data_IF_297357235581
#
_entry.id   IF_297357235581
#
_cell.length_a   1.000
_cell.length_b   1.000
_cell.length_c   1.000
_cell.angle_alpha   90.00
_cell.angle_beta   90.00
_cell.angle_gamma   90.00
#
_symmetry.space_group_name_H-M   'P 1'
#
loop_
_entity.id
_entity.type
_entity.pdbx_description
1 polymer ?
#
# COMPACT_ATOMS: atom_id res chain seq x y z
N UNK A 1 17.93 -18.07 3.13
CA UNK A 1 18.11 -18.40 5.02
C UNK A 1 17.50 -16.94 5.13
N UNK A 2 15.88 -18.11 5.79
CA UNK A 2 14.80 -17.04 6.51
C UNK A 2 15.33 -17.98 8.32
N UNK A 3 15.33 -17.11 9.23
CA UNK A 3 16.02 -17.43 10.28
C UNK A 3 14.25 -17.85 11.06
N UNK A 4 14.68 -19.45 11.39
CA UNK A 4 13.47 -20.25 12.12
C UNK A 4 13.71 -19.66 13.60
N UNK A 5 13.07 -19.00 14.20
CA UNK A 5 12.83 -18.44 15.71
C UNK A 5 12.33 -19.35 16.30
N UNK A 6 12.85 -20.38 17.00
CA UNK A 6 13.21 -21.28 18.30
C UNK A 6 12.08 -20.28 19.10
N UNK A 7 10.80 -20.72 19.27
CA UNK A 7 10.08 -20.12 20.33
C UNK A 7 10.49 -21.08 21.82
N UNK A 8 10.55 -20.71 23.08
CA UNK A 8 11.02 -21.36 23.80
C UNK A 8 9.51 -21.68 24.27
N UNK A 9 9.32 -23.04 25.39
CA UNK A 9 8.11 -23.24 26.36
C UNK A 9 7.98 -22.03 27.21
N UNK A 10 7.11 -21.08 26.57
CA UNK A 10 6.25 -20.04 27.74
C UNK A 10 5.51 -20.84 28.41
N UNK A 11 5.90 -20.56 30.16
CA UNK A 11 4.66 -20.93 30.78
C UNK A 11 3.98 -19.94 31.01
N UNK A 12 2.70 -20.40 30.34
CA UNK A 12 1.68 -19.49 29.95
C UNK A 12 0.88 -19.16 31.33
N UNK A 13 0.62 -17.49 31.62
CA UNK A 13 -0.16 -17.53 32.66
C UNK A 13 -1.70 -17.37 32.48
N UNK A 14 -2.16 -17.56 33.92
CA UNK A 14 -3.79 -17.64 33.49
C UNK A 14 -3.94 -16.52 32.74
N UNK A 15 -3.77 -15.42 32.90
CA UNK A 15 -4.01 -13.98 32.21
C UNK A 15 -4.27 -14.36 30.33
N UNK A 16 -3.02 -14.89 30.28
CA UNK A 16 -2.45 -15.09 29.01
C UNK A 16 -3.48 -15.99 28.37
N UNK A 17 -3.46 -17.51 29.05
CA UNK A 17 -4.53 -18.45 28.29
C UNK A 17 -5.59 -17.92 28.23
N UNK A 18 -6.39 -16.94 29.00
CA UNK A 18 -8.08 -16.16 28.41
C UNK A 18 -7.95 -15.21 27.79
N UNK A 19 -6.62 -14.23 27.17
CA UNK A 19 -6.55 -13.69 25.94
C UNK A 19 -6.43 -14.91 24.90
N UNK A 20 -5.79 -15.70 24.97
CA UNK A 20 -5.81 -16.96 23.94
C UNK A 20 -6.84 -17.69 23.38
N UNK A 21 -8.14 -17.94 24.90
CA UNK A 21 -8.86 -18.43 24.63
C UNK A 21 -9.91 -16.89 23.57
N UNK A 22 -10.33 -16.19 24.15
CA UNK A 22 -10.20 -15.13 23.34
C UNK A 22 -10.32 -14.78 22.03
N UNK A 23 -8.94 -15.03 21.87
CA UNK A 23 -8.48 -14.94 20.16
C UNK A 23 -8.59 -15.97 19.75
N UNK A 24 -8.75 -17.21 20.18
CA UNK A 24 -9.07 -18.57 19.36
C UNK A 24 -10.32 -18.33 18.43
N UNK A 25 -11.32 -17.79 19.04
CA UNK A 25 -13.05 -17.29 18.46
C UNK A 25 -12.81 -16.41 17.34
N UNK A 26 -11.76 -15.64 17.45
CA UNK A 26 -11.69 -14.71 16.23
C UNK A 26 -10.19 -14.55 15.07
N UNK A 27 -9.40 -15.47 15.14
CA UNK A 27 -8.52 -15.76 14.72
C UNK A 27 -7.71 -17.21 14.64
N UNK A 28 -7.45 -17.88 13.99
CA UNK A 28 -6.65 -19.12 13.63
C UNK A 28 -5.23 -19.19 14.51
N UNK A 29 -5.10 -19.43 16.17
CA UNK A 29 -4.11 -20.01 16.67
C UNK A 29 -2.85 -20.69 16.18
N UNK A 30 -1.77 -20.56 16.35
CA UNK A 30 -0.70 -21.36 15.85
C UNK A 30 -0.80 -22.76 16.91
N UNK A 31 -0.06 -23.86 16.33
CA UNK A 31 0.12 -25.31 16.78
C UNK A 31 0.25 -24.75 18.21
N UNK A 32 1.30 -24.52 18.44
CA UNK A 32 2.00 -24.11 19.78
C UNK A 32 1.15 -23.29 20.84
N UNK A 33 0.02 -22.52 20.25
CA UNK A 33 -0.69 -21.64 20.96
C UNK A 33 -1.94 -22.41 21.65
N UNK A 34 -2.01 -23.55 20.88
CA UNK A 34 -3.29 -24.63 20.37
C UNK A 34 -3.20 -25.29 21.54
N UNK A 35 -1.75 -26.13 21.57
CA UNK A 35 -1.04 -26.99 22.73
C UNK A 35 -1.10 -26.16 23.89
N UNK A 36 -0.97 -25.32 24.20
CA UNK A 36 -0.90 -24.71 24.95
C UNK A 36 -2.25 -24.11 26.07
N UNK A 37 -3.31 -23.63 24.98
CA UNK A 37 -4.40 -23.70 25.48
C UNK A 37 -5.38 -24.78 25.82
N UNK A 38 -5.12 -25.86 24.97
CA UNK A 38 -5.47 -27.06 25.23
C UNK A 38 -5.14 -27.62 26.68
N UNK A 39 -3.63 -27.44 26.70
CA UNK A 39 -3.46 -28.02 28.07
C UNK A 39 -4.03 -26.75 29.59
N UNK A 40 -4.27 -25.53 29.19
CA UNK A 40 -4.43 -24.98 30.14
C UNK A 40 -5.49 -25.17 30.35
N UNK A 41 -7.10 -25.25 29.45
CA UNK A 41 -7.94 -25.98 29.90
C UNK A 41 -8.14 -26.89 30.44
N UNK A 42 -7.14 -28.44 30.10
CA UNK A 42 -7.08 -29.33 30.86
C UNK A 42 -6.75 -29.20 32.41
N UNK A 43 -6.01 -28.25 32.69
CA UNK A 43 -5.40 -27.74 33.95
C UNK A 43 -6.40 -27.09 35.05
N UNK A 44 -7.20 -25.88 34.51
CA UNK A 44 -8.28 -25.27 35.01
C UNK A 44 -9.25 -25.08 34.70
N UNK A 45 -10.17 -25.34 36.25
CA UNK A 45 -11.65 -25.53 35.82
C UNK A 45 -12.42 -24.00 35.75
N UNK A 46 -11.50 -22.83 36.66
CA UNK A 46 -11.71 -21.74 35.78
C UNK A 46 -11.92 -21.19 34.52
N UNK A 47 -10.89 -21.47 33.36
CA UNK A 47 -10.70 -21.62 32.00
C UNK A 47 -11.87 -22.02 31.37
N UNK A 48 -12.45 -23.45 31.71
CA UNK A 48 -13.28 -24.15 30.90
C UNK A 48 -14.80 -23.34 31.60
N UNK A 49 -14.89 -22.65 32.60
CA UNK A 49 -16.23 -21.93 33.18
C UNK A 49 -16.05 -20.97 32.08
N UNK A 50 -15.20 -20.15 31.95
CA UNK A 50 -14.99 -19.25 31.05
C UNK A 50 -15.26 -19.19 29.55
N UNK A 51 -15.04 -20.68 28.99
CA UNK A 51 -14.99 -21.14 27.61
C UNK A 51 -16.75 -21.57 28.00
N UNK A 52 -17.25 -22.08 28.55
CA UNK A 52 -18.50 -22.29 28.75
C UNK A 52 -19.55 -20.78 28.52
N UNK A 53 -19.04 -20.19 29.24
CA UNK A 53 -19.54 -18.98 29.34
C UNK A 53 -19.51 -17.84 27.87
N UNK A 54 -18.67 -18.15 27.18
CA UNK A 54 -18.83 -17.18 25.74
C UNK A 54 -19.10 -17.77 25.20
N UNK A 55 -19.26 -19.33 24.81
CA UNK A 55 -20.28 -20.29 23.84
C UNK A 55 -21.63 -19.92 24.52
N UNK A 56 -21.82 -19.58 25.46
CA UNK A 56 -23.49 -19.68 25.66
C UNK A 56 -23.62 -18.29 25.30
N UNK A 57 -23.20 -17.25 25.12
CA UNK A 57 -23.22 -15.74 24.78
C UNK A 57 -22.94 -16.28 23.31
N UNK A 58 -22.50 -16.61 22.41
CA UNK A 58 -22.20 -16.84 21.18
C UNK A 58 -23.26 -17.84 20.64
N UNK A 59 -23.46 -18.74 21.32
CA UNK A 59 -25.21 -19.43 20.88
C UNK A 59 -26.40 -18.53 21.19
N UNK A 60 -26.49 -17.30 22.14
CA UNK A 60 -27.49 -16.78 22.18
C UNK A 60 -27.72 -15.60 21.10
N UNK A 61 -26.40 -15.07 21.16
CA UNK A 61 -26.22 -14.31 19.71
C UNK A 61 -26.39 -14.68 18.08
N UNK A 62 -25.88 -15.83 18.52
CA UNK A 62 -25.77 -16.44 16.61
C UNK A 62 -26.94 -16.58 16.04
N UNK A 63 -28.50 -16.91 16.45
CA UNK A 63 -29.11 -16.14 16.35
C UNK A 63 -29.77 -14.90 16.03
N UNK A 64 -29.39 -13.77 16.89
CA UNK A 64 -29.80 -12.47 16.23
C UNK A 64 -30.01 -12.01 14.70
N UNK A 65 -30.95 -12.21 14.51
CA UNK A 65 -31.05 -11.44 13.17
C UNK A 65 -31.39 -9.90 13.12
N UNK A 66 -30.29 -8.35 13.61
CA UNK A 66 -30.87 -7.28 13.58
C UNK A 66 -31.62 -6.95 12.12
N UNK A 67 -33.04 -6.74 12.27
CA UNK A 67 -33.84 -6.14 11.29
C UNK A 67 -32.81 -4.52 11.58
N UNK A 68 -32.21 -4.44 10.01
CA UNK A 68 -31.37 -2.68 9.93
C UNK A 68 -32.39 -1.82 9.33
N UNK A 69 -32.72 -0.72 9.64
CA UNK A 69 -33.53 0.07 9.21
C UNK A 69 -32.98 0.38 7.85
N UNK A 70 -33.72 0.29 6.31
CA UNK A 70 -33.99 0.87 4.98
C UNK A 70 -33.02 2.09 4.88
N UNK A 71 -32.41 1.11 3.42
CA UNK A 71 -30.89 2.16 3.02
C UNK A 71 -29.85 2.36 4.10
N UNK A 72 -29.24 1.16 5.27
CA UNK A 72 -28.59 1.47 6.50
C UNK A 72 -27.37 0.81 5.53
N UNK A 73 -26.89 -0.21 4.39
CA UNK A 73 -25.95 -0.28 3.89
C UNK A 73 -25.25 0.71 2.85
N UNK A 74 -26.45 1.34 2.32
CA UNK A 74 -25.92 2.97 1.20
C UNK A 74 -25.59 4.10 2.09
N UNK A 75 -26.13 4.03 3.73
CA UNK A 75 -25.30 4.83 4.54
C UNK A 75 -24.13 4.58 4.87
N UNK A 76 -23.69 3.60 5.01
CA UNK A 76 -22.80 2.81 5.62
C UNK A 76 -21.27 2.62 4.16
N UNK A 77 -21.75 2.44 3.04
CA UNK A 77 -21.01 2.38 1.77
C UNK A 77 -20.77 3.89 1.63
N UNK A 78 -21.47 4.91 1.64
CA UNK A 78 -21.29 6.19 1.87
C UNK A 78 -20.49 7.37 2.48
N UNK A 79 -20.09 6.81 3.80
CA UNK A 79 -19.17 6.69 5.11
C UNK A 79 -18.06 6.02 4.75
N UNK A 80 -17.76 4.94 4.32
CA UNK A 80 -16.64 4.26 3.61
C UNK A 80 -16.32 4.81 2.51
N UNK A 81 -16.61 5.30 1.77
CA UNK A 81 -16.01 6.25 0.35
C UNK A 81 -15.73 7.41 0.60
N UNK A 82 -16.31 8.23 1.52
CA UNK A 82 -15.93 9.94 2.19
C UNK A 82 -14.75 9.40 2.98
N UNK A 83 -14.26 8.93 3.94
CA UNK A 83 -13.33 8.05 4.56
C UNK A 83 -12.33 8.18 3.71
N UNK A 84 -12.59 7.49 2.60
CA UNK A 84 -11.09 6.60 1.69
C UNK A 84 -10.90 8.29 0.57
N UNK A 85 -11.62 8.79 0.28
CA UNK A 85 -11.54 10.41 -0.30
C UNK A 85 -11.12 11.01 0.21
N UNK A 86 -10.61 11.22 1.56
CA UNK A 86 -9.89 12.57 2.02
C UNK A 86 -8.22 12.05 2.15
N UNK A 87 -7.82 10.90 1.87
CA UNK A 87 -6.16 10.80 2.55
C UNK A 87 -5.94 11.21 0.97
N UNK A 88 -6.39 11.14 -0.14
CA UNK A 88 -6.23 11.17 -1.33
C UNK A 88 -5.93 12.59 -1.59
N UNK A 89 -4.77 13.18 -1.25
CA UNK A 89 -4.78 14.92 -2.37
C UNK A 89 -4.75 14.73 -3.94
N UNK A 90 -5.64 15.71 -4.30
CA UNK A 90 -6.37 15.37 -5.84
C UNK A 90 -4.71 15.27 -6.73
N UNK A 91 -3.94 14.41 -6.96
CA UNK A 91 -3.03 14.15 -7.83
C UNK A 91 -3.12 14.88 -8.85
N UNK A 92 -4.24 14.75 -9.65
CA UNK A 92 -4.32 16.06 -10.87
C UNK A 92 -3.79 17.17 -10.46
N UNK A 93 -4.32 18.18 -9.65
CA UNK A 93 -3.85 19.04 -8.95
C UNK A 93 -2.53 19.61 -9.06
N UNK A 94 -1.91 18.49 -8.60
CA UNK A 94 -0.19 19.23 -8.36
C UNK A 94 0.09 18.62 -9.56
N UNK A 95 -0.28 17.67 -10.86
CA UNK A 95 0.41 17.33 -11.76
C UNK A 95 0.10 18.06 -12.58
N UNK A 96 -0.82 19.28 -12.98
CA UNK A 96 -1.48 20.22 -13.86
C UNK A 96 -0.51 21.37 -13.55
N UNK A 97 -0.26 21.34 -12.44
CA UNK A 97 0.90 22.62 -12.16
C UNK A 97 2.49 22.05 -12.64
N UNK A 98 2.63 20.54 -12.02
CA UNK A 98 3.87 20.63 -13.18
C UNK A 98 4.11 20.00 -14.35
N UNK A 99 3.10 19.83 -14.91
CA UNK A 99 3.13 19.78 -16.77
C UNK A 99 2.87 20.87 -17.38
N UNK A 100 1.76 22.25 -16.73
CA UNK A 100 1.92 23.30 -17.43
C UNK A 100 3.39 24.10 -17.40
N UNK A 101 4.36 24.09 -16.22
CA UNK A 101 5.78 24.55 -16.43
C UNK A 101 6.87 23.35 -17.38
N UNK A 102 6.12 22.06 -17.61
CA UNK A 102 7.06 21.64 -18.11
C UNK A 102 7.10 21.69 -19.74
N UNK A 103 5.82 22.22 -19.90
CA UNK A 103 5.03 23.04 -21.15
C UNK A 103 5.79 24.02 -21.70
N UNK A 104 5.76 24.91 -20.55
CA UNK A 104 6.71 25.86 -20.74
C UNK A 104 7.65 26.51 -20.97
N UNK A 105 8.45 25.41 -20.08
CA UNK A 105 10.16 25.43 -20.35
C UNK A 105 10.53 24.81 -22.26
N UNK A 106 9.48 23.45 -22.50
CA UNK A 106 9.54 23.43 -23.64
C UNK A 106 9.58 24.10 -24.79
N UNK A 107 8.09 24.82 -24.40
CA UNK A 107 7.56 26.31 -25.35
C UNK A 107 8.81 27.12 -25.55
N UNK A 108 9.45 27.38 -24.26
CA UNK A 108 10.44 28.77 -24.16
C UNK A 108 12.16 27.99 -25.17
N UNK A 109 11.82 26.77 -25.00
CA UNK A 109 13.18 26.43 -25.57
C UNK A 109 13.35 25.79 -26.73
N UNK A 110 11.98 26.10 -27.72
CA UNK A 110 12.14 25.88 -28.99
C UNK A 110 11.92 27.16 -29.39
N UNK A 111 11.35 28.81 -28.90
CA UNK A 111 11.84 29.87 -29.40
C UNK A 111 12.83 30.34 -29.23
N UNK A 112 13.71 30.01 -28.10
CA UNK A 112 15.35 30.10 -28.16
C UNK A 112 15.73 29.41 -29.42
N UNK A 113 15.60 27.99 -29.76
CA UNK A 113 16.28 27.66 -30.94
C UNK A 113 15.90 28.41 -32.12
N UNK A 114 14.33 28.43 -32.22
CA UNK A 114 13.89 29.57 -33.61
C UNK A 114 14.97 30.71 -34.04
N UNK A 115 15.05 31.19 -32.71
CA UNK A 115 16.07 32.81 -32.83
C UNK A 115 16.99 32.89 -33.04
N UNK A 116 17.53 31.37 -32.86
CA UNK A 116 19.17 31.38 -33.19
C UNK A 116 19.34 31.12 -34.49
N UNK A 117 18.62 29.83 -34.45
CA UNK A 117 19.14 28.87 -36.00
C UNK A 117 17.63 29.40 -37.17
N UNK A 118 16.92 30.55 -36.90
CA UNK A 118 16.28 30.46 -38.19
C UNK A 118 15.38 29.57 -38.20
N UNK A 119 15.75 28.59 -38.09
CA UNK A 119 14.34 26.82 -38.45
C UNK A 119 14.17 26.31 -37.07
N UNK A 120 13.11 25.03 -37.45
CA UNK A 120 12.81 24.65 -35.93
C UNK A 120 13.09 22.87 -37.21
N UNK A 121 14.47 22.60 -37.24
CA UNK A 121 15.28 21.78 -38.10
C UNK A 121 15.06 20.20 -36.33
N UNK A 122 15.23 19.06 -36.73
CA UNK A 122 15.64 18.42 -35.87
C UNK A 122 16.87 18.27 -35.79
N UNK A 123 17.93 18.80 -36.49
CA UNK A 123 19.33 19.23 -36.85
C UNK A 123 19.99 20.11 -35.84
N UNK A 124 18.79 21.41 -35.81
CA UNK A 124 18.89 22.57 -34.39
C UNK A 124 19.48 22.17 -33.49
N UNK A 125 18.02 21.27 -33.49
CA UNK A 125 17.62 20.97 -31.61
C UNK A 125 18.80 19.92 -31.49
N UNK A 126 19.33 19.11 -32.39
CA UNK A 126 20.38 18.17 -31.84
C UNK A 126 21.68 18.86 -32.07
N UNK A 127 22.01 20.07 -32.61
CA UNK A 127 23.20 21.23 -32.29
C UNK A 127 23.98 21.01 -33.48
N UNK A 128 23.57 20.35 -34.76
CA UNK A 128 24.76 19.50 -35.82
C UNK A 128 24.71 20.41 -36.92
N UNK A 129 24.66 21.77 -36.84
CA UNK A 129 25.15 22.72 -37.92
C UNK A 129 26.27 22.92 -38.12
N UNK A 130 27.53 22.41 -37.49
CA UNK A 130 28.80 23.04 -37.22
C UNK A 130 30.12 21.37 -37.67
N UNK A 131 29.48 20.69 -38.70
CA UNK A 131 30.02 19.46 -39.21
C UNK A 131 30.45 19.93 -40.68
N UNK A 132 30.45 20.95 -40.98
CA UNK A 132 31.73 21.46 -41.94
C UNK A 132 32.75 20.37 -41.87
N UNK A 133 33.28 19.15 -42.68
CA UNK A 133 34.69 18.63 -42.39
C UNK A 133 35.87 19.51 -42.95
N UNK A 134 36.41 19.84 -42.09
CA UNK A 134 37.44 20.99 -42.74
C UNK A 134 38.37 20.42 -43.83
N UNK A 135 37.92 20.86 -44.88
CA UNK A 135 38.18 20.74 -46.38
C UNK A 135 39.75 20.75 -46.55
N UNK A 136 40.47 20.97 -45.89
CA UNK A 136 42.31 20.96 -45.71
C UNK A 136 42.46 19.59 -45.14
N UNK A 137 41.96 18.99 -44.59
CA UNK A 137 42.30 17.51 -43.65
C UNK A 137 42.11 16.44 -44.89
N UNK A 138 40.87 16.55 -46.32
CA UNK A 138 40.77 16.04 -46.89
C UNK A 138 41.81 15.92 -48.01
N UNK A 139 42.24 17.36 -48.27
CA UNK A 139 43.23 17.22 -49.12
C UNK A 139 44.54 17.06 -48.86
N UNK A 140 44.92 16.68 -47.70
CA UNK A 140 46.27 16.21 -47.32
C UNK A 140 46.19 14.34 -47.54
N UNK A 141 45.35 13.71 -47.70
CA UNK A 141 44.84 12.51 -47.70
C UNK A 141 45.00 11.91 -49.40
N UNK A 142 44.92 12.94 -49.70
CA UNK A 142 44.97 12.75 -51.71
C UNK A 142 46.03 13.29 -52.23
N UNK A 143 47.15 13.57 -51.75
CA UNK A 143 48.55 13.56 -52.32
C UNK A 143 49.44 12.20 -52.06
#
# INVERSE_FOLDING_TARGET
MVGRRRSKPTKYKMEDLKKLLLRSYDDELSPVEKEALEKGLLESPELRDEKAAIESIRKTLGNFSPEFEAGFSDRLMQKLETNESKTALPIYTVFKRVALSGAAAIIAMLISIYYTDGSLSLDALYGLYEYAPDEAAVSFFNL
#
